data_IF_097796071093
#
_entry.id   IF_097796071093
#
_cell.length_a   1.000
_cell.length_b   1.000
_cell.length_c   1.000
_cell.angle_alpha   90.00
_cell.angle_beta   90.00
_cell.angle_gamma   90.00
#
_symmetry.space_group_name_H-M   'P 1'
#
loop_
_entity.id
_entity.type
_entity.pdbx_description
1 polymer ?
#
# COMPACT_ATOMS: atom_id res chain seq x y z
N UNK A 1 3.97 10.25 -7.40
CA UNK A 1 3.04 11.00 -6.44
C UNK A 1 1.59 11.20 -7.13
N UNK A 2 0.37 10.77 -6.83
CA UNK A 2 -0.37 11.32 -7.77
C UNK A 2 -1.86 11.96 -6.61
N UNK A 3 -2.88 12.61 -7.27
CA UNK A 3 -4.10 13.13 -6.52
C UNK A 3 -4.90 13.20 -7.50
N UNK A 4 -6.25 12.77 -7.68
CA UNK A 4 -7.37 12.68 -8.63
C UNK A 4 -6.30 12.42 -10.17
N UNK A 5 -5.63 12.23 -10.23
CA UNK A 5 -4.77 11.02 -12.07
C UNK A 5 -3.85 12.47 -11.75
N UNK A 6 -3.91 13.46 -11.21
CA UNK A 6 -2.71 14.50 -11.48
C UNK A 6 -1.28 14.51 -10.61
N UNK A 7 -0.12 14.47 -11.31
CA UNK A 7 1.11 14.17 -10.93
C UNK A 7 1.22 15.83 -9.76
N UNK A 8 1.60 15.36 -8.37
CA UNK A 8 1.40 16.39 -7.45
C UNK A 8 2.73 16.19 -7.02
N UNK A 9 3.68 15.63 -6.92
CA UNK A 9 5.10 15.54 -5.95
C UNK A 9 5.38 14.29 -6.84
N UNK A 10 6.28 13.33 -6.06
CA UNK A 10 7.50 12.22 -6.26
C UNK A 10 7.88 11.85 -4.90
N UNK A 11 8.34 10.52 -4.97
CA UNK A 11 9.22 9.99 -3.66
C UNK A 11 10.53 10.41 -3.54
N UNK A 12 10.88 10.70 -2.24
CA UNK A 12 12.15 11.49 -2.09
C UNK A 12 12.99 10.64 -1.57
N UNK A 13 12.51 9.36 -0.91
CA UNK A 13 13.75 8.84 0.00
C UNK A 13 12.80 7.35 0.18
N UNK A 14 13.44 6.59 0.17
CA UNK A 14 13.00 5.39 1.12
C UNK A 14 13.80 4.67 1.65
N UNK A 15 13.57 4.02 3.49
CA UNK A 15 14.18 3.76 3.83
C UNK A 15 13.27 2.99 4.76
N UNK A 16 13.75 1.49 5.69
CA UNK A 16 13.45 0.64 6.24
C UNK A 16 13.78 1.25 7.98
N UNK A 17 12.51 0.88 8.35
CA UNK A 17 12.58 1.02 9.86
C UNK A 17 13.32 0.16 10.78
N UNK A 18 14.44 0.48 11.51
CA UNK A 18 15.37 -0.77 12.15
C UNK A 18 14.45 -1.81 13.36
N UNK A 19 13.39 -0.90 14.11
CA UNK A 19 12.26 -1.33 15.31
C UNK A 19 11.25 -2.07 14.60
N UNK A 20 10.51 -1.80 13.76
CA UNK A 20 9.37 -2.71 12.99
C UNK A 20 9.59 -3.08 11.95
N UNK A 21 10.62 -3.03 11.04
CA UNK A 21 11.10 -3.46 9.67
C UNK A 21 9.76 -2.74 8.34
N UNK A 22 9.34 -2.07 9.21
CA UNK A 22 8.71 -0.94 7.86
C UNK A 22 9.42 -0.38 6.90
N UNK A 23 8.60 -0.08 5.97
CA UNK A 23 8.88 0.42 4.97
C UNK A 23 8.71 1.88 4.98
N UNK A 24 9.44 2.68 4.98
CA UNK A 24 9.38 4.75 4.99
C UNK A 24 9.76 4.94 3.99
N UNK A 25 8.44 5.86 3.31
CA UNK A 25 8.28 6.28 1.76
C UNK A 25 8.59 8.04 2.43
N UNK A 26 9.84 8.46 1.71
CA UNK A 26 9.47 10.22 2.30
C UNK A 26 8.88 10.79 0.75
N UNK A 27 7.49 11.52 0.86
CA UNK A 27 7.13 12.69 -0.12
C UNK A 27 7.32 13.77 -0.11
N UNK A 28 7.84 14.42 -1.26
CA UNK A 28 8.55 15.18 -2.06
C UNK A 28 6.77 15.89 -2.79
N UNK A 29 6.07 16.81 -2.40
CA UNK A 29 4.93 17.45 -2.83
C UNK A 29 5.35 18.56 -2.98
N UNK A 30 4.47 19.35 -4.11
CA UNK A 30 4.21 20.65 -4.69
C UNK A 30 3.81 21.53 -3.69
N UNK A 31 4.54 22.92 -3.50
CA UNK A 31 4.04 23.93 -2.38
C UNK A 31 2.65 24.38 -2.84
N UNK A 32 1.56 24.56 -1.62
CA UNK A 32 0.47 25.03 -1.37
C UNK A 32 -0.48 23.84 -1.69
N UNK A 33 -0.07 22.31 -1.89
CA UNK A 33 -0.76 21.27 -1.86
C UNK A 33 -1.25 21.23 0.06
N UNK A 34 -2.50 20.88 0.37
CA UNK A 34 -2.98 20.77 1.57
C UNK A 34 -3.91 19.29 1.56
N UNK A 35 -3.34 18.82 2.32
CA UNK A 35 -3.83 16.93 2.10
C UNK A 35 -4.33 17.03 3.65
N UNK A 36 -5.72 16.77 4.47
CA UNK A 36 -6.12 16.59 5.40
C UNK A 36 -5.30 15.47 6.64
N UNK A 37 -5.75 15.65 7.54
CA UNK A 37 -5.03 15.13 8.87
C UNK A 37 -5.62 13.17 8.25
N UNK A 38 -6.71 12.72 7.76
CA UNK A 38 -7.20 11.95 8.28
C UNK A 38 -7.23 10.95 6.07
N UNK A 39 -5.66 11.93 5.32
CA UNK A 39 -5.44 11.88 3.87
C UNK A 39 -4.85 10.11 4.07
N UNK A 40 -5.53 9.88 3.30
CA UNK A 40 -4.60 7.72 2.40
C UNK A 40 -3.93 8.23 1.92
N UNK A 41 -2.94 7.58 1.45
CA UNK A 41 -1.98 7.09 0.91
C UNK A 41 -1.75 5.63 -0.18
N UNK A 42 -1.75 5.23 -0.96
CA UNK A 42 -2.50 4.19 -1.89
C UNK A 42 -1.11 3.54 -2.60
N UNK A 43 -0.73 2.51 -2.59
CA UNK A 43 0.68 2.05 -3.66
C UNK A 43 -0.47 1.65 -4.98
N UNK A 44 -0.52 2.02 -6.10
CA UNK A 44 -1.24 1.34 -7.55
C UNK A 44 -0.24 1.38 -8.64
N UNK A 45 -0.90 -0.11 -9.38
CA UNK A 45 -0.47 0.16 -10.55
C UNK A 45 -0.76 0.69 -12.19
N UNK A 46 0.23 1.24 -12.88
CA UNK A 46 -0.17 1.89 -13.57
C UNK A 46 -0.78 0.81 -15.05
N UNK A 47 -1.94 0.90 -15.15
CA UNK A 47 -2.35 -0.32 -15.62
C UNK A 47 -2.44 -1.73 -15.01
N UNK A 48 -1.81 -2.74 -16.02
CA UNK A 48 -2.00 -3.82 -15.70
C UNK A 48 -0.39 -4.33 -15.22
N UNK A 49 0.43 -3.80 -15.73
CA UNK A 49 2.00 -4.07 -15.80
C UNK A 49 2.96 -2.43 -15.80
N UNK A 50 2.11 -1.64 -15.46
CA UNK A 50 3.16 -0.51 -15.55
C UNK A 50 3.68 -0.29 -13.97
N UNK A 51 4.57 0.59 -14.12
CA UNK A 51 4.93 1.54 -12.89
C UNK A 51 4.34 1.78 -11.95
N UNK A 52 4.40 1.28 -10.52
CA UNK A 52 3.67 1.86 -9.72
C UNK A 52 4.23 3.50 -9.20
N UNK A 53 2.98 3.68 -8.75
CA UNK A 53 2.74 5.02 -8.04
C UNK A 53 1.93 4.92 -6.84
N UNK A 54 2.19 6.15 -5.75
CA UNK A 54 1.69 6.37 -4.76
C UNK A 54 0.71 7.21 -5.27
N UNK A 55 -1.04 6.99 -4.50
CA UNK A 55 -2.17 7.55 -4.92
C UNK A 55 -2.06 8.42 -3.88
N UNK A 56 -2.56 9.36 -3.28
CA UNK A 56 -2.76 10.48 -2.52
C UNK A 56 -4.45 10.49 -2.63
N UNK A 57 -4.96 10.35 -1.67
CA UNK A 57 -7.12 10.28 -1.38
C UNK A 57 -7.21 11.42 -0.13
N UNK A 58 -7.46 12.63 -0.76
CA UNK A 58 -8.27 13.28 0.63
C UNK A 58 -8.79 12.88 1.15
N UNK A 59 -8.88 12.94 3.02
CA UNK A 59 -9.90 12.77 3.67
C UNK A 59 -10.93 14.13 4.14
N UNK A 60 -11.62 14.22 4.64
CA UNK A 60 -12.48 15.20 5.30
C UNK A 60 -12.52 16.08 6.38
N UNK A 61 -10.82 15.99 7.02
CA UNK A 61 -10.49 16.81 8.06
C UNK A 61 -10.31 18.18 7.90
N UNK A 62 -10.53 19.13 8.74
CA UNK A 62 -10.63 20.54 8.48
C UNK A 62 -9.07 20.75 9.21
N UNK A 63 -8.52 19.76 9.26
CA UNK A 63 -7.13 19.94 9.68
C UNK A 63 -6.10 19.25 8.87
N UNK A 64 -5.07 20.09 8.55
CA UNK A 64 -3.88 19.54 7.60
C UNK A 64 -2.62 19.27 8.14
N UNK A 65 -2.01 18.11 7.30
CA UNK A 65 -0.85 17.75 7.69
C UNK A 65 -0.29 18.56 7.16
N UNK A 66 1.23 18.73 8.17
CA UNK A 66 2.11 19.91 7.69
C UNK A 66 3.74 19.11 7.02
N UNK A 67 4.91 19.59 6.71
CA UNK A 67 6.14 19.15 6.38
C UNK A 67 6.63 18.59 7.31
N UNK A 68 6.64 17.06 6.99
CA UNK A 68 7.28 16.20 8.15
C UNK A 68 6.52 15.48 8.72
N UNK A 69 4.78 15.27 8.92
CA UNK A 69 3.91 14.97 9.07
C UNK A 69 3.98 13.09 8.29
N UNK A 70 3.01 12.53 9.38
CA UNK A 70 3.04 11.26 9.17
C UNK A 70 1.84 11.01 8.25
N UNK A 71 1.50 10.57 7.13
CA UNK A 71 0.57 9.34 6.63
C UNK A 71 0.18 8.09 7.65
N UNK A 72 -1.07 8.09 8.64
CA UNK A 72 -0.98 6.42 9.11
C UNK A 72 -1.74 5.90 8.16
N UNK A 73 -3.08 6.33 7.49
CA UNK A 73 -3.77 5.32 6.53
C UNK A 73 -2.83 5.33 5.38
N UNK A 74 -2.74 3.99 5.24
CA UNK A 74 -2.05 3.51 3.94
C UNK A 74 -2.47 1.94 3.46
N UNK A 75 -2.51 1.64 1.90
CA UNK A 75 -2.96 0.71 1.72
C UNK A 75 -1.62 0.26 0.56
N UNK A 76 -1.49 -1.06 1.05
CA UNK A 76 -0.11 -1.67 -0.12
C UNK A 76 -0.66 -2.28 -1.66
N UNK A 77 0.46 -2.25 -2.62
CA UNK A 77 0.08 -2.71 -3.90
C UNK A 77 -0.11 -4.06 -3.52
N UNK A 78 -1.68 -5.01 -4.72
CA UNK A 78 -1.48 -5.95 -4.88
C UNK A 78 -0.48 -6.69 -5.67
N UNK A 79 -0.32 -7.72 -5.22
CA UNK A 79 0.90 -8.92 -5.62
C UNK A 79 -0.16 -9.59 -6.68
N UNK A 80 -0.29 -9.05 -8.15
CA UNK A 80 -0.32 -10.08 -9.42
C UNK A 80 0.13 -11.89 -9.13
N UNK A 81 1.31 -11.77 -9.14
CA UNK A 81 1.47 -12.91 -8.76
C UNK A 81 0.82 -13.98 -7.74
N UNK A 82 0.17 -13.76 -6.54
CA UNK A 82 -0.29 -14.28 -5.43
C UNK A 82 -1.57 -14.28 -6.13
N UNK A 83 -2.18 -13.24 -6.55
CA UNK A 83 -3.37 -13.25 -7.58
C UNK A 83 -3.27 -14.05 -8.55
N UNK A 84 -2.71 -13.88 -9.33
CA UNK A 84 -2.46 -15.21 -10.44
C UNK A 84 -2.61 -16.81 -9.77
N UNK A 85 -1.82 -17.36 -8.80
CA UNK A 85 -1.59 -18.22 -8.08
C UNK A 85 -2.73 -18.70 -7.69
N UNK A 86 -3.57 -17.61 -6.71
CA UNK A 86 -5.03 -18.10 -6.09
C UNK A 86 -5.98 -18.20 -6.92
N UNK A 87 -6.20 -17.57 -8.07
CA UNK A 87 -7.07 -17.96 -9.16
C UNK A 87 -6.80 -19.85 -10.31
N UNK A 88 -4.86 -19.58 -10.24
CA UNK A 88 -4.72 -21.34 -10.46
C UNK A 88 -5.19 -22.15 -10.04
N UNK A 89 -4.50 -22.25 -8.29
CA UNK A 89 -4.57 -23.20 -7.48
C UNK A 89 -5.88 -23.04 -6.63
N UNK A 90 -6.71 -21.84 -6.57
CA UNK A 90 -7.79 -22.17 -5.81
C UNK A 90 -7.70 -21.51 -4.48
N UNK A 91 -8.43 -21.24 -3.51
CA UNK A 91 -8.39 -21.44 -2.00
C UNK A 91 -7.92 -22.95 -1.39
N UNK A 92 -6.97 -23.37 -1.77
CA UNK A 92 -6.47 -24.39 -1.19
C UNK A 92 -6.80 -24.84 0.49
N UNK A 93 -8.55 -24.15 0.85
CA UNK A 93 -8.26 -24.17 2.93
C UNK A 93 -7.99 -25.98 2.87
N UNK A 94 -6.66 -25.86 3.11
CA UNK A 94 -6.36 -26.98 3.83
C UNK A 94 -7.11 -27.99 4.81
N UNK A 95 -7.85 -28.86 4.55
CA UNK A 95 -9.00 -29.33 5.67
C UNK A 95 -7.97 -30.41 6.13
N UNK A 96 -7.32 -29.81 7.21
CA UNK A 96 -6.55 -30.80 8.39
C UNK A 96 -7.09 -31.93 8.77
N UNK A 97 -7.41 -32.88 7.45
CA UNK A 97 -7.31 -34.30 8.23
C UNK A 97 -6.83 -35.56 9.11
N UNK A 98 -6.54 -35.67 9.87
CA UNK A 98 -5.29 -36.57 10.87
C UNK A 98 -5.46 -37.81 10.05
N UNK A 99 -4.33 -38.05 9.63
CA UNK A 99 -3.76 -39.81 8.45
C UNK A 99 -4.70 -40.28 9.51
N UNK A 100 -5.03 -41.36 9.20
CA UNK A 100 -5.56 -42.60 10.07
C UNK A 100 -4.57 -43.84 10.46
N UNK A 101 -4.63 -43.69 11.94
CA UNK A 101 -4.02 -44.49 12.73
C UNK A 101 -3.93 -45.47 11.77
N UNK A 102 -2.26 -46.53 11.93
CA UNK A 102 -1.90 -47.85 11.70
C UNK A 102 -3.07 -49.09 12.67
N UNK A 103 -3.59 -49.68 11.88
CA UNK A 103 -4.22 -51.05 12.19
C UNK A 103 -3.24 -52.09 12.71
N UNK A 104 -3.05 -52.76 13.76
CA UNK A 104 -1.90 -54.01 14.22
C UNK A 104 -2.21 -55.04 13.33
#
# INVERSE_FOLDING_TARGET
VVVAGVSVGRVEAIRVDAEDFTAIATLRVMSGLKLPTDSMASIKTTGLIGDKYILLAPGADETSLKAGDRITMTESSVDIESLIGKMAFGSVEKENSPAPAPVP
#
